data_IF_641024121576
#
_entry.id   IF_641024121576
#
_cell.length_a   1.000
_cell.length_b   1.000
_cell.length_c   1.000
_cell.angle_alpha   90.00
_cell.angle_beta   90.00
_cell.angle_gamma   90.00
#
_symmetry.space_group_name_H-M   'P 1'
#
loop_
_entity.id
_entity.type
_entity.pdbx_description
1 polymer ?
#
# COMPACT_ATOMS: atom_id res chain seq x y z
N UNK A 1 -29.46 1.94 28.04
CA UNK A 1 -28.67 1.06 26.44
C UNK A 1 -29.50 0.95 25.63
N UNK A 2 -28.81 1.53 24.34
CA UNK A 2 -29.81 1.89 22.95
C UNK A 2 -28.94 1.17 22.18
N UNK A 3 -29.96 -0.04 21.64
CA UNK A 3 -29.11 -0.90 20.69
C UNK A 3 -29.33 -0.08 19.59
N UNK A 4 -28.06 -0.01 18.96
CA UNK A 4 -28.51 0.83 17.09
C UNK A 4 -28.45 -0.73 16.41
N UNK A 5 -29.59 -0.73 15.84
CA UNK A 5 -30.24 -1.90 15.06
C UNK A 5 -29.73 -1.51 13.81
N UNK A 6 -28.84 -1.87 12.85
CA UNK A 6 -28.62 -1.81 11.57
C UNK A 6 -29.96 -2.46 10.76
N UNK A 7 -30.83 -1.61 10.01
CA UNK A 7 -31.89 -2.51 9.12
C UNK A 7 -30.89 -3.35 8.06
N UNK A 8 -30.87 -4.23 7.82
CA UNK A 8 -30.86 -4.99 6.48
C UNK A 8 -31.68 -4.28 5.35
N UNK A 9 -31.42 -3.88 4.73
CA UNK A 9 -32.58 -3.46 3.69
C UNK A 9 -31.36 -3.29 2.29
N UNK A 10 -31.63 -4.33 1.74
CA UNK A 10 -32.42 -4.35 -0.14
C UNK A 10 -31.39 -3.61 -0.81
N UNK A 11 -30.75 -4.12 -1.95
CA UNK A 11 -29.83 -3.99 -2.90
C UNK A 11 -30.09 -3.26 -3.66
N UNK A 12 -29.05 -2.45 -3.60
CA UNK A 12 -29.28 -0.98 -4.74
C UNK A 12 -29.47 -1.46 -6.29
N UNK A 13 -30.60 -0.91 -7.26
CA UNK A 13 -30.84 -1.16 -8.41
C UNK A 13 -29.88 -0.54 -9.19
N UNK A 14 -28.86 0.11 -8.82
CA UNK A 14 -27.91 0.87 -9.47
C UNK A 14 -26.20 1.04 -9.96
N UNK A 15 -25.84 -0.36 -8.64
CA UNK A 15 -24.75 -0.57 -8.85
C UNK A 15 -25.19 -1.97 -9.78
N UNK A 16 -24.88 -2.14 -10.83
CA UNK A 16 -24.53 -3.23 -11.28
C UNK A 16 -23.06 -4.07 -10.82
N UNK A 17 -22.92 -4.32 -10.20
CA UNK A 17 -22.09 -4.91 -9.86
C UNK A 17 -22.12 -6.29 -9.98
N UNK A 18 -21.75 -6.64 -11.29
CA UNK A 18 -21.12 -8.04 -12.15
C UNK A 18 -20.04 -8.39 -11.96
N UNK A 19 -19.86 -9.35 -10.89
CA UNK A 19 -18.66 -9.92 -10.69
C UNK A 19 -18.35 -10.75 -11.61
N UNK A 20 -18.32 -10.64 -12.87
CA UNK A 20 -18.06 -11.16 -13.95
C UNK A 20 -17.16 -11.22 -14.66
N UNK A 21 -16.47 -10.19 -14.15
CA UNK A 21 -15.11 -9.75 -15.27
C UNK A 21 -14.13 -11.41 -15.20
N UNK A 22 -13.91 -11.51 -16.54
CA UNK A 22 -12.97 -12.62 -16.56
C UNK A 22 -11.92 -11.94 -16.64
N UNK A 23 -11.11 -11.83 -15.71
CA UNK A 23 -9.69 -11.32 -14.98
C UNK A 23 -8.26 -12.11 -15.95
N UNK A 24 -8.64 -11.68 -16.78
CA UNK A 24 -6.56 -11.80 -16.96
C UNK A 24 -6.20 -11.03 -16.10
N UNK A 25 -5.58 -12.00 -14.80
CA UNK A 25 -4.50 -11.85 -14.06
C UNK A 25 -3.49 -10.88 -14.34
N UNK A 26 -3.53 -9.43 -14.62
CA UNK A 26 -3.18 -8.26 -14.66
C UNK A 26 -1.84 -8.51 -14.16
N UNK A 27 -0.27 -8.81 -14.78
CA UNK A 27 0.76 -9.18 -14.47
C UNK A 27 1.76 -8.26 -14.09
N UNK A 28 0.91 -7.00 -13.18
CA UNK A 28 1.23 -6.65 -12.15
C UNK A 28 1.85 -7.07 -10.86
N UNK A 29 3.00 -6.83 -10.16
CA UNK A 29 3.85 -7.54 -8.80
C UNK A 29 2.97 -6.26 -8.03
N UNK A 30 3.09 -6.84 -6.36
CA UNK A 30 3.19 -5.70 -6.02
C UNK A 30 3.83 -4.77 -5.49
N UNK A 31 5.40 -5.19 -5.68
CA UNK A 31 6.31 -3.84 -6.36
C UNK A 31 5.84 -2.89 -7.40
N UNK A 32 5.24 -2.93 -8.06
CA UNK A 32 5.24 -1.99 -9.56
C UNK A 32 4.26 -1.30 -8.88
N UNK A 33 3.18 -2.08 -8.52
CA UNK A 33 1.69 -1.26 -8.01
C UNK A 33 1.85 0.17 -6.59
N UNK A 34 3.23 -0.64 -5.65
CA UNK A 34 3.41 0.05 -4.64
C UNK A 34 4.17 1.23 -5.63
N UNK A 35 5.26 1.42 -6.35
CA UNK A 35 6.36 1.63 -7.10
C UNK A 35 5.43 3.44 -7.64
N UNK A 36 4.15 2.89 -8.25
CA UNK A 36 3.44 3.78 -9.64
C UNK A 36 2.60 4.87 -7.93
N UNK A 37 2.05 4.13 -7.19
CA UNK A 37 0.97 5.02 -6.11
C UNK A 37 2.23 6.11 -5.32
N UNK A 38 3.44 5.48 -5.16
CA UNK A 38 4.49 6.29 -4.60
C UNK A 38 4.83 7.89 -5.66
N UNK A 39 4.97 7.31 -6.69
CA UNK A 39 5.43 7.90 -7.92
C UNK A 39 3.87 9.06 -8.26
N UNK A 40 2.66 8.73 -8.01
CA UNK A 40 1.72 9.59 -7.95
C UNK A 40 1.85 10.36 -6.85
N UNK A 41 1.87 9.96 -5.87
CA UNK A 41 2.04 11.31 -4.57
C UNK A 41 2.92 11.53 -4.58
N UNK A 42 4.30 11.93 -4.89
CA UNK A 42 5.02 12.31 -5.09
C UNK A 42 5.48 13.54 -6.12
N UNK A 43 4.30 13.31 -6.99
CA UNK A 43 3.78 13.72 -8.28
C UNK A 43 4.95 13.89 -9.30
N UNK A 44 5.86 12.45 -9.62
CA UNK A 44 6.74 11.96 -10.53
C UNK A 44 6.41 11.35 -11.50
N UNK A 45 4.93 10.64 -11.60
CA UNK A 45 4.16 10.09 -12.53
C UNK A 45 4.20 11.31 -14.01
N UNK A 46 4.69 10.88 -15.55
CA UNK A 46 4.20 11.31 -16.81
C UNK A 46 2.76 12.09 -16.48
N UNK A 47 2.61 13.25 -17.29
CA UNK A 47 1.38 14.08 -17.27
C UNK A 47 0.23 12.98 -17.78
N UNK A 48 0.20 12.60 -18.57
CA UNK A 48 -0.05 10.98 -19.29
C UNK A 48 -0.91 10.21 -18.52
N UNK A 49 0.13 9.74 -17.47
CA UNK A 49 0.18 8.16 -17.10
C UNK A 49 -1.18 9.10 -15.39
N UNK A 50 -0.50 10.20 -15.32
CA UNK A 50 -1.18 10.96 -14.26
C UNK A 50 -2.64 11.27 -14.39
N UNK A 51 -2.65 11.90 -15.84
CA UNK A 51 -4.13 12.54 -16.24
C UNK A 51 -5.38 10.74 -16.20
N UNK A 52 -5.16 9.53 -16.78
CA UNK A 52 -5.73 8.99 -17.12
C UNK A 52 -6.14 7.97 -15.52
N UNK A 53 -5.06 8.21 -14.65
CA UNK A 53 -5.25 7.41 -13.29
C UNK A 53 -6.18 8.11 -12.51
N UNK A 54 -6.17 9.62 -12.60
CA UNK A 54 -7.06 10.21 -12.28
C UNK A 54 -8.47 10.36 -12.58
N UNK A 55 -8.50 10.30 -14.21
CA UNK A 55 -9.58 10.14 -14.44
C UNK A 55 -10.49 9.03 -13.96
N UNK A 56 -9.99 7.64 -13.60
CA UNK A 56 -10.35 6.56 -13.13
C UNK A 56 -10.90 6.60 -11.55
N UNK A 57 -9.91 6.88 -10.76
CA UNK A 57 -10.08 7.34 -9.53
C UNK A 57 -11.05 8.35 -8.90
N UNK A 58 -11.31 9.50 -9.99
CA UNK A 58 -12.54 10.45 -10.29
C UNK A 58 -13.95 9.60 -10.50
N UNK A 59 -13.77 8.48 -11.00
CA UNK A 59 -15.52 8.23 -11.58
C UNK A 59 -15.64 6.87 -11.25
N UNK A 60 -14.57 6.10 -10.14
CA UNK A 60 -14.58 4.57 -9.39
C UNK A 60 -14.61 5.12 -7.67
N UNK A 61 -15.14 4.97 -6.45
CA UNK A 61 -15.25 5.29 -5.44
C UNK A 61 -14.56 4.28 -4.70
N UNK A 62 -14.75 3.24 -5.26
CA UNK A 62 -13.40 1.88 -4.56
C UNK A 62 -11.77 2.56 -4.43
N UNK A 63 -11.78 2.45 -6.09
CA UNK A 63 -10.38 2.90 -5.85
C UNK A 63 -10.11 4.37 -5.69
N UNK A 64 -10.97 5.51 -5.23
CA UNK A 64 -10.69 6.36 -4.89
C UNK A 64 -10.60 5.91 -2.84
N UNK A 65 -11.12 5.25 -2.20
CA UNK A 65 -11.01 4.74 -1.12
C UNK A 65 -9.83 4.13 -0.91
N UNK A 66 -9.56 3.28 -1.61
CA UNK A 66 -7.88 2.51 -1.76
C UNK A 66 -6.71 3.27 -1.59
N UNK A 67 -7.05 4.58 -2.38
CA UNK A 67 -5.86 5.45 -2.65
C UNK A 67 -5.99 6.31 -1.65
N UNK A 68 -6.96 6.47 -0.79
CA UNK A 68 -7.40 7.17 0.35
C UNK A 68 -6.10 6.68 1.72
N UNK A 69 -6.66 4.93 1.63
CA UNK A 69 -6.24 4.57 2.31
C UNK A 69 -4.83 4.30 2.31
N UNK A 70 -4.10 4.48 1.13
CA UNK A 70 -2.87 4.50 1.01
C UNK A 70 -2.23 5.59 1.37
N UNK A 71 -2.76 6.78 0.98
CA UNK A 71 -2.31 7.91 1.29
C UNK A 71 -2.11 8.17 3.08
N UNK A 72 -2.99 7.77 3.98
CA UNK A 72 -3.25 7.60 5.11
C UNK A 72 -1.86 6.41 5.75
N UNK A 73 -1.81 5.55 4.81
CA UNK A 73 0.06 4.42 5.55
C UNK A 73 0.94 5.32 5.18
N UNK A 74 1.46 6.03 4.03
CA UNK A 74 2.30 7.19 4.00
C UNK A 74 2.18 7.99 4.97
N UNK A 75 1.06 8.36 5.12
CA UNK A 75 1.23 9.51 6.64
C UNK A 75 1.53 9.00 7.32
N UNK A 76 0.72 7.74 7.75
CA UNK A 76 1.20 7.27 9.68
C UNK A 76 3.02 7.16 9.56
N UNK A 77 3.45 6.36 8.20
CA UNK A 77 5.06 5.73 8.12
C UNK A 77 5.41 7.05 8.41
N UNK A 78 5.01 8.34 7.50
CA UNK A 78 5.81 9.68 7.68
C UNK A 78 5.61 10.13 9.17
N UNK A 79 4.74 10.32 9.80
CA UNK A 79 4.70 10.61 11.30
C UNK A 79 5.48 9.65 12.51
N UNK A 80 5.77 8.58 12.07
CA UNK A 80 6.84 7.11 12.76
C UNK A 80 7.88 7.55 12.29
N UNK A 81 8.75 8.27 11.31
CA UNK A 81 9.36 8.06 10.99
C UNK A 81 9.94 10.27 10.93
N UNK A 82 9.01 10.86 10.98
CA UNK A 82 9.31 12.25 10.89
C UNK A 82 9.25 12.76 12.63
N UNK A 83 9.11 11.75 13.66
CA UNK A 83 9.77 11.59 14.82
C UNK A 83 11.15 11.65 14.04
N UNK A 84 11.56 12.80 13.81
CA UNK A 84 13.21 12.52 13.87
C UNK A 84 13.62 12.09 15.32
N UNK A 85 13.85 11.31 15.58
CA UNK A 85 14.20 10.74 16.18
C UNK A 85 15.68 11.84 16.68
N UNK A 86 14.78 12.54 17.72
CA UNK A 86 16.02 13.22 18.06
C UNK A 86 17.50 12.61 18.13
N UNK A 87 18.84 13.33 18.13
CA UNK A 87 20.15 12.26 18.56
C UNK A 87 20.31 11.55 19.57
N UNK A 88 19.14 11.87 20.91
CA UNK A 88 19.07 10.86 21.79
C UNK A 88 17.93 9.51 21.30
N UNK A 89 17.24 9.80 20.95
CA UNK A 89 16.23 8.71 20.46
C UNK A 89 16.98 7.87 19.79
N UNK A 90 18.05 8.39 18.42
CA UNK A 90 18.78 7.70 17.38
C UNK A 90 19.52 6.68 18.00
N UNK A 91 20.24 7.34 19.06
CA UNK A 91 21.38 6.98 20.01
C UNK A 91 19.92 5.32 20.62
N UNK A 92 19.35 5.62 21.28
CA UNK A 92 18.59 4.93 22.48
C UNK A 92 18.00 3.78 21.56
N UNK A 93 17.00 3.97 20.14
CA UNK A 93 17.10 3.06 19.15
C UNK A 93 18.26 2.29 18.05
N UNK A 94 19.15 2.95 18.50
CA UNK A 94 20.45 1.88 17.66
C UNK A 94 21.16 1.38 18.77
N UNK A 95 20.89 1.51 20.11
CA UNK A 95 21.41 0.55 21.64
C UNK A 95 20.41 -0.18 21.91
N UNK A 96 19.10 0.25 21.32
CA UNK A 96 18.26 -1.02 21.46
C UNK A 96 18.14 -2.09 21.00
N UNK A 97 18.22 -2.07 19.53
CA UNK A 97 17.65 -2.78 18.07
C UNK A 97 19.13 -3.22 17.25
N UNK A 98 19.89 -2.06 17.53
CA UNK A 98 21.05 -2.42 16.76
C UNK A 98 20.88 -2.58 15.24
N UNK A 99 22.17 -2.37 14.64
CA UNK A 99 21.94 -3.37 13.07
C UNK A 99 20.83 -4.83 13.23
N UNK A 100 20.25 -5.36 12.09
CA UNK A 100 19.36 -6.30 11.77
C UNK A 100 20.68 -7.57 12.12
N UNK A 101 20.82 -8.44 13.12
CA UNK A 101 21.24 -9.94 13.57
C UNK A 101 21.89 -10.09 12.05
N UNK A 102 23.07 -10.76 11.74
CA UNK A 102 23.97 -10.88 10.74
C UNK A 102 23.22 -12.43 10.57
N UNK A 103 22.69 -13.41 11.82
CA UNK A 103 22.13 -14.30 11.19
C UNK A 103 20.39 -14.36 10.22
N UNK A 104 19.84 -13.27 10.79
CA UNK A 104 18.90 -12.88 9.68
C UNK A 104 18.98 -12.47 8.55
N UNK A 105 19.98 -11.86 8.25
CA UNK A 105 20.48 -11.34 6.65
C UNK A 105 20.85 -11.94 6.42
N UNK A 106 21.90 -13.36 6.80
CA UNK A 106 22.10 -14.75 6.15
C UNK A 106 20.91 -15.28 5.81
N UNK A 107 19.42 -15.74 6.23
CA UNK A 107 18.90 -16.60 6.02
C UNK A 107 17.96 -15.88 5.14
N UNK A 108 17.72 -14.56 4.99
CA UNK A 108 16.99 -14.16 3.83
C UNK A 108 17.56 -14.22 2.73
N UNK A 109 19.11 -13.65 2.54
CA UNK A 109 19.75 -13.76 1.67
C UNK A 109 19.87 -15.18 1.27
N UNK A 110 19.59 -16.30 1.65
CA UNK A 110 19.93 -17.76 1.51
C UNK A 110 18.21 -17.95 0.66
N UNK A 111 17.71 -17.44 1.82
CA UNK A 111 15.43 -17.74 0.89
C UNK A 111 16.13 -17.34 -0.45
N UNK A 112 16.33 -15.95 -0.43
CA UNK A 112 16.37 -15.21 -1.77
C UNK A 112 16.85 -16.34 -2.67
N UNK A 113 18.45 -16.89 -2.84
CA UNK A 113 19.26 -17.58 -3.53
C UNK A 113 18.31 -19.01 -3.53
N UNK A 114 17.95 -19.53 -3.11
CA UNK A 114 16.65 -20.61 -3.25
C UNK A 114 15.77 -20.53 -4.47
N UNK A 115 15.06 -19.34 -3.73
CA UNK A 115 13.92 -19.17 -4.90
C UNK A 115 14.26 -18.57 -6.82
N UNK A 116 15.52 -17.77 -6.42
CA UNK A 116 15.99 -17.52 -7.73
C UNK A 116 16.69 -19.35 -8.54
N UNK A 117 16.81 -20.09 -7.64
CA UNK A 117 17.70 -20.58 -8.23
C UNK A 117 16.71 -22.12 -8.63
N UNK A 118 15.63 -21.83 -8.35
CA UNK A 118 14.36 -22.75 -8.46
C UNK A 118 13.88 -21.96 -10.04
N UNK A 119 13.67 -21.29 -10.29
CA UNK A 119 13.41 -20.79 -11.52
C UNK A 119 14.44 -20.85 -13.06
#
# INVERSE_FOLDING_TARGET
>A
MSEHDHPKGDGHPSCGHDYGLKMKVHGLTCQEISQFMMDYLDSSLDDGAKDEFERHVGVCPPCLHYLDGYKDTVELVRRCGKVELDAEAKKVHGEKHGPPPEGLIMAILAAKQAIDGQA
#
